data_IF_534404057381
#
_entry.id   IF_534404057381
#
_cell.length_a   1.000
_cell.length_b   1.000
_cell.length_c   1.000
_cell.angle_alpha   90.00
_cell.angle_beta   90.00
_cell.angle_gamma   90.00
#
_symmetry.space_group_name_H-M   'P 1'
#
loop_
_entity.id
_entity.type
_entity.pdbx_description
1 polymer ?
#
# COMPACT_ATOMS: atom_id res chain seq x y z
N UNK A 1 4.67 12.68 4.99
CA UNK A 1 4.54 11.74 4.09
C UNK A 1 5.93 11.29 3.52
N UNK A 2 6.11 10.04 3.88
CA UNK A 2 6.94 9.46 2.99
C UNK A 2 6.29 8.71 1.77
N UNK A 3 7.15 9.27 0.02
CA UNK A 3 6.86 8.92 -1.07
C UNK A 3 6.92 7.44 -1.14
N UNK A 4 6.70 6.48 -1.78
CA UNK A 4 7.00 5.09 -2.28
C UNK A 4 5.93 4.50 -2.95
N UNK A 5 6.71 3.79 -4.12
CA UNK A 5 6.28 2.65 -5.08
C UNK A 5 5.75 1.70 -4.37
N UNK A 6 4.95 0.99 -4.86
CA UNK A 6 4.14 -0.11 -4.29
C UNK A 6 3.84 -0.87 -5.44
N UNK A 7 4.10 -2.40 -4.76
CA UNK A 7 3.67 -3.26 -5.95
C UNK A 7 2.70 -4.25 -4.75
N UNK A 8 1.72 -4.81 -4.93
CA UNK A 8 0.45 -5.76 -4.27
C UNK A 8 -0.04 -6.88 -5.42
N UNK A 9 0.68 -7.97 -5.46
CA UNK A 9 0.39 -9.04 -6.45
C UNK A 9 1.11 -8.95 -8.01
N UNK A 10 0.39 -8.23 -8.78
CA UNK A 10 0.48 -8.19 -10.18
C UNK A 10 0.52 -6.27 -10.22
N UNK A 11 -0.14 -5.73 -9.24
CA UNK A 11 -0.47 -4.33 -9.58
C UNK A 11 0.87 -3.12 -8.86
N UNK A 12 1.32 -2.56 -9.47
CA UNK A 12 2.17 -1.36 -9.30
C UNK A 12 1.55 0.25 -9.15
N UNK A 13 2.16 0.57 -8.17
CA UNK A 13 0.89 1.74 -7.67
C UNK A 13 2.17 2.60 -6.99
N UNK A 14 2.02 4.09 -7.41
CA UNK A 14 2.44 5.12 -6.15
C UNK A 14 1.39 5.56 -5.16
N UNK A 15 2.08 5.84 -3.33
CA UNK A 15 1.47 6.26 -3.03
C UNK A 15 2.46 6.95 -1.84
N UNK A 16 2.08 7.38 -0.72
CA UNK A 16 2.55 7.88 0.50
C UNK A 16 2.36 6.97 1.88
N UNK A 17 3.35 6.93 2.12
CA UNK A 17 3.04 6.63 4.01
C UNK A 17 2.70 8.18 5.00
N UNK A 18 1.82 7.45 5.41
CA UNK A 18 1.04 8.78 6.73
C UNK A 18 1.01 7.85 8.18
N UNK A 19 1.88 8.64 8.73
CA UNK A 19 2.09 8.77 10.22
C UNK A 19 0.97 8.39 11.12
N UNK A 20 0.92 7.56 11.60
CA UNK A 20 -0.55 7.06 12.94
C UNK A 20 -0.09 6.06 13.43
N UNK A 21 -0.16 6.33 15.02
CA UNK A 21 -0.23 5.29 16.25
C UNK A 21 0.88 4.60 16.55
N UNK A 22 2.28 5.29 16.07
CA UNK A 22 3.47 4.87 16.46
C UNK A 22 4.11 4.03 15.47
N UNK A 23 3.62 3.96 14.23
CA UNK A 23 3.74 3.32 13.10
C UNK A 23 3.49 4.25 11.62
N UNK A 24 3.27 3.05 10.21
CA UNK A 24 2.92 4.30 9.28
C UNK A 24 1.59 3.72 8.46
N UNK A 25 0.55 4.14 8.33
CA UNK A 25 -0.65 3.71 7.38
C UNK A 25 -0.23 4.01 5.89
N UNK A 26 -0.32 2.49 4.90
CA UNK A 26 -0.23 2.48 3.59
C UNK A 26 -1.48 3.10 2.92
N UNK A 27 -1.92 3.53 2.53
CA UNK A 27 -3.13 3.80 1.52
C UNK A 27 -2.92 2.61 -0.09
N UNK A 28 -4.18 2.17 0.32
CA UNK A 28 -4.12 1.07 -0.57
C UNK A 28 -5.37 1.71 -2.02
N UNK A 29 -5.43 2.12 -2.86
CA UNK A 29 -6.44 2.49 -3.65
C UNK A 29 -7.59 1.48 -3.84
N UNK A 30 -8.81 2.12 -3.78
CA UNK A 30 -9.91 1.52 -4.65
C UNK A 30 -9.65 0.13 -5.45
N UNK A 31 -9.41 0.78 -6.57
CA UNK A 31 -8.70 0.03 -7.88
C UNK A 31 -8.23 -1.23 -7.80
N UNK A 32 -6.69 -0.77 -6.82
CA UNK A 32 -6.01 -2.01 -6.28
C UNK A 32 -6.76 -2.60 -5.12
N UNK A 33 -7.57 -2.25 -4.53
CA UNK A 33 -8.54 -3.32 -3.62
C UNK A 33 -9.26 -4.02 -4.19
N UNK A 34 -10.09 -3.38 -5.36
CA UNK A 34 -11.17 -4.43 -6.02
C UNK A 34 -10.12 -5.31 -6.97
N UNK A 35 -9.23 -4.92 -7.65
CA UNK A 35 -8.24 -5.72 -8.54
C UNK A 35 -7.59 -6.85 -7.58
N UNK A 36 -7.41 -6.66 -6.60
CA UNK A 36 -6.77 -8.09 -5.99
C UNK A 36 -7.64 -8.54 -5.05
N UNK A 37 -8.60 -8.23 -4.97
CA UNK A 37 -9.70 -8.95 -4.10
C UNK A 37 -9.41 -8.58 -3.12
N UNK A 38 -9.45 -7.85 -2.42
CA UNK A 38 -8.90 -7.28 -0.81
C UNK A 38 -9.74 -7.09 0.16
N UNK A 39 -10.03 -7.73 0.98
CA UNK A 39 -11.15 -7.21 2.01
C UNK A 39 -10.34 -6.73 3.59
N UNK A 40 -11.02 -6.14 4.54
CA UNK A 40 -10.50 -5.72 5.80
C UNK A 40 -10.22 -7.65 6.43
N UNK A 41 -9.31 -7.09 7.22
CA UNK A 41 -9.09 -8.50 8.09
C UNK A 41 -8.30 -9.41 7.07
N UNK A 42 -7.83 -9.49 5.74
CA UNK A 42 -6.73 -10.02 5.00
C UNK A 42 -5.50 -9.75 5.28
N UNK A 43 -4.64 -11.13 4.98
CA UNK A 43 -3.27 -10.44 5.40
C UNK A 43 -2.50 -9.98 3.24
N UNK A 44 -1.74 -9.66 3.49
CA UNK A 44 -1.27 -8.75 2.49
C UNK A 44 0.13 -8.89 2.28
N UNK A 45 0.79 -9.47 1.01
CA UNK A 45 1.88 -9.32 0.97
C UNK A 45 2.71 -8.15 0.12
N UNK A 46 3.23 -6.58 0.91
CA UNK A 46 3.54 -5.78 0.11
C UNK A 46 5.01 -5.80 -0.24
N UNK A 47 5.42 -5.52 -1.57
CA UNK A 47 6.75 -5.11 -2.01
C UNK A 47 7.00 -3.51 -1.65
N UNK A 48 7.95 -2.97 -1.45
CA UNK A 48 8.08 -1.09 -1.25
C UNK A 48 9.05 -0.52 -1.60
N UNK A 49 9.36 0.18 -2.24
CA UNK A 49 10.39 0.72 -2.14
C UNK A 49 10.36 2.34 -1.54
N UNK A 50 10.54 2.59 -0.74
CA UNK A 50 11.37 4.55 0.00
C UNK A 50 11.72 5.32 -1.67
N UNK A 51 11.20 6.38 -2.54
CA UNK A 51 11.82 7.25 -2.64
C UNK A 51 12.25 8.15 -2.19
N UNK A 52 13.29 8.53 -2.07
CA UNK A 52 14.11 9.73 -1.69
C UNK A 52 13.92 10.75 -2.16
#
# INVERSE_FOLDING_TARGET
VIPVQVRIGDVDFETSLFPKDGGYLLPIKDVVRKHQGIAPDDGVTVEMTVRL
#
